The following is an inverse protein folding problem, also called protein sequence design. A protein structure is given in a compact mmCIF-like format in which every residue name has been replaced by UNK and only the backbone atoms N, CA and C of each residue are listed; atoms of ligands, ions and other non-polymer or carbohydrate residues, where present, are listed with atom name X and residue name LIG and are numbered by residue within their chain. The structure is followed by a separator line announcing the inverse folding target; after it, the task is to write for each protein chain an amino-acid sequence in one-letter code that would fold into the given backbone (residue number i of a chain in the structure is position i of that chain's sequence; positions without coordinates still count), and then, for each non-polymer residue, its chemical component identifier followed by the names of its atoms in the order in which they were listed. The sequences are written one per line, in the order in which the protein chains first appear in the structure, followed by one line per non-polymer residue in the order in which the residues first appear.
data_IF_639172106293
#
_entry.id   IF_639172106293
#
_cell.length_a   1.000
_cell.length_b   1.000
_cell.length_c   1.000
_cell.angle_alpha   90.00
_cell.angle_beta   90.00
_cell.angle_gamma   90.00
#
_symmetry.space_group_name_H-M   'P 1'
#
loop_
_entity.id
_entity.type
_entity.pdbx_description
1 polymer ?
#
# COMPACT_ATOMS: atom_id res chain seq x y z
N UNK A 1 -40.82 8.35 -2.53
CA UNK A 1 -39.35 8.89 -1.96
C UNK A 1 -38.86 7.81 -1.19
N UNK A 2 -38.16 6.90 -2.05
CA UNK A 2 -37.42 5.82 -1.31
C UNK A 2 -36.44 6.41 -1.17
N UNK A 3 -35.80 5.86 0.36
CA UNK A 3 -34.59 6.09 1.03
C UNK A 3 -33.38 5.18 0.52
N UNK A 4 -33.16 5.41 -0.28
CA UNK A 4 -31.80 4.60 -0.50
C UNK A 4 -30.91 4.97 0.66
N UNK A 5 -30.92 4.28 1.92
CA UNK A 5 -30.04 3.76 2.48
C UNK A 5 -28.80 3.33 2.09
N UNK A 6 -28.08 3.75 1.27
CA UNK A 6 -26.67 3.26 0.74
C UNK A 6 -25.46 3.14 1.80
N UNK A 7 -25.30 1.66 2.04
CA UNK A 7 -24.29 2.20 3.25
C UNK A 7 -23.37 2.80 2.54
N UNK A 8 -22.91 3.79 2.21
CA UNK A 8 -21.54 4.21 1.62
C UNK A 8 -20.95 4.21 3.19
N UNK A 9 -19.46 3.28 3.04
CA UNK A 9 -18.35 3.74 3.33
C UNK A 9 -18.27 4.80 4.49
N UNK A 10 -18.20 5.32 5.50
CA UNK A 10 -18.33 6.45 6.29
C UNK A 10 -17.73 7.54 5.28
N UNK A 11 -17.84 8.60 4.62
CA UNK A 11 -16.67 9.56 4.55
C UNK A 11 -15.78 9.67 5.04
N UNK A 12 -15.78 10.00 6.22
CA UNK A 12 -14.73 10.13 7.33
C UNK A 12 -13.89 8.83 7.08
N UNK A 13 -13.85 7.64 7.04
CA UNK A 13 -13.08 7.17 6.75
C UNK A 13 -12.28 7.19 5.37
N UNK A 14 -13.03 7.49 4.47
CA UNK A 14 -11.98 7.45 3.17
C UNK A 14 -10.97 9.19 3.32
N UNK A 15 -11.68 9.91 4.04
CA UNK A 15 -11.19 11.14 4.31
C UNK A 15 -9.95 10.60 5.34
N UNK A 16 -9.74 9.30 6.60
CA UNK A 16 -8.94 9.25 7.12
C UNK A 16 -7.92 8.65 6.48
N UNK A 17 -8.11 7.35 5.32
CA UNK A 17 -6.97 7.10 4.80
C UNK A 17 -6.38 8.08 3.84
N UNK A 18 -7.12 8.91 2.81
CA UNK A 18 -6.60 9.78 2.36
C UNK A 18 -5.08 10.54 2.96
N UNK A 19 -6.03 11.17 4.05
CA UNK A 19 -5.18 12.32 5.02
C UNK A 19 -3.54 11.27 5.44
N UNK A 20 -4.25 9.92 5.67
CA UNK A 20 -2.45 8.37 5.98
C UNK A 20 -2.10 9.00 4.46
N UNK A 21 -2.21 8.73 3.34
CA UNK A 21 -1.35 8.41 1.90
C UNK A 21 -1.24 10.07 2.10
N UNK A 22 -1.27 10.96 2.50
CA UNK A 22 -0.63 12.34 2.17
C UNK A 22 0.65 12.00 3.38
N UNK A 23 0.20 11.74 4.03
CA UNK A 23 0.99 11.66 5.15
C UNK A 23 2.62 10.93 4.50
N UNK A 24 2.44 9.65 4.52
CA UNK A 24 3.39 8.47 3.91
C UNK A 24 3.89 9.59 2.66
N UNK A 25 3.43 10.18 1.91
CA UNK A 25 3.75 11.03 0.69
C UNK A 25 5.08 11.75 1.05
N UNK A 26 4.37 12.78 2.03
CA UNK A 26 5.67 13.81 2.66
C UNK A 26 6.40 13.23 3.34
N UNK A 27 6.42 11.97 3.87
CA UNK A 27 7.35 11.20 4.74
C UNK A 27 8.60 10.46 3.14
N UNK A 28 7.72 10.11 2.59
CA UNK A 28 8.86 9.90 1.43
C UNK A 28 9.61 10.71 1.06
N UNK A 29 8.98 11.99 0.25
CA UNK A 29 9.66 13.43 0.09
C UNK A 29 10.49 13.97 1.23
N UNK A 30 10.66 13.86 2.35
CA UNK A 30 11.39 14.50 2.97
C UNK A 30 12.36 12.98 3.42
N UNK A 31 12.24 12.08 2.98
CA UNK A 31 13.44 10.95 3.13
C UNK A 31 14.52 11.25 1.94
N UNK A 32 13.52 11.60 0.36
CA UNK A 32 14.61 11.93 -0.61
C UNK A 32 15.34 13.03 -0.58
N UNK A 33 15.08 13.87 0.36
CA UNK A 33 16.04 15.28 0.60
C UNK A 33 17.35 14.89 1.57
N UNK A 34 17.21 13.87 2.25
CA UNK A 34 18.44 13.25 3.14
C UNK A 34 19.56 12.77 2.52
N UNK A 35 19.40 11.60 1.89
CA UNK A 35 20.06 11.02 1.22
C UNK A 35 20.08 9.67 0.16
N UNK A 36 20.53 9.52 -1.03
CA UNK A 36 20.08 8.55 -1.61
C UNK A 36 19.82 7.06 -1.15
N UNK A 37 20.80 6.34 -0.22
CA UNK A 37 20.28 5.38 0.30
C UNK A 37 19.27 5.65 1.35
N UNK A 38 18.89 6.42 2.07
CA UNK A 38 17.51 6.71 2.66
C UNK A 38 16.27 6.69 1.61
N UNK A 39 16.61 7.70 0.90
CA UNK A 39 15.02 7.82 -0.50
C UNK A 39 14.84 6.55 -0.84
N UNK A 40 15.91 5.08 -1.28
CA UNK A 40 16.15 4.18 -1.72
C UNK A 40 15.56 2.95 -0.46
N UNK A 41 15.24 3.35 0.38
CA UNK A 41 14.90 2.24 1.97
C UNK A 41 13.49 3.11 2.40
N UNK A 42 13.07 4.09 2.13
CA UNK A 42 11.66 4.45 1.87
C UNK A 42 11.28 5.02 0.36
N UNK A 43 11.46 4.42 0.18
CA UNK A 43 10.89 3.61 -1.49
C UNK A 43 10.51 2.65 -1.40
N UNK A 44 11.54 1.70 -0.77
CA UNK A 44 11.23 0.16 -0.75
C UNK A 44 9.69 0.14 0.31
N UNK A 45 9.91 0.84 1.17
CA UNK A 45 9.12 0.30 2.34
C UNK A 45 7.94 0.94 2.35
N UNK A 46 7.92 2.60 1.93
CA UNK A 46 6.70 3.53 2.15
C UNK A 46 5.81 3.00 0.90
N UNK A 47 6.37 3.00 -0.45
CA UNK A 47 5.36 2.56 -1.42
C UNK A 47 4.88 1.05 -1.61
N UNK A 48 5.37 -0.08 -0.85
CA UNK A 48 3.87 -1.04 -0.92
C UNK A 48 3.12 -0.82 0.36
N UNK A 49 3.48 0.11 1.64
CA UNK A 49 2.59 0.38 2.37
C UNK A 49 1.38 1.36 2.29
N UNK A 50 1.85 2.35 1.18
CA UNK A 50 0.31 2.69 1.22
C UNK A 50 -0.27 1.89 -0.34
N UNK A 51 0.11 0.66 -1.00
CA UNK A 51 -0.53 -0.11 -1.45
C UNK A 51 -1.11 -1.05 -1.25
N UNK A 52 -0.64 -1.43 0.16
CA UNK A 52 -1.45 -1.96 1.19
C UNK A 52 -2.87 -1.31 1.82
N UNK A 53 -2.65 -0.60 1.91
CA UNK A 53 -3.76 0.55 3.19
C UNK A 53 -4.50 0.81 1.59
N UNK A 54 -4.21 0.71 0.30
CA UNK A 54 -5.83 1.56 -0.24
C UNK A 54 -5.93 -0.05 -1.15
N UNK A 55 -5.65 -1.04 -1.03
CA UNK A 55 -6.34 -2.42 -1.17
C UNK A 55 -7.28 -2.96 -0.10
N UNK A 56 -6.84 -2.19 1.22
CA UNK A 56 -7.50 -2.77 2.51
C UNK A 56 -8.80 -2.06 2.68
N UNK A 57 -8.42 -0.55 2.03
CA UNK A 57 -9.60 0.32 2.11
C UNK A 57 -10.68 0.58 1.08
N UNK A 58 -9.81 1.11 0.10
CA UNK A 58 -10.60 1.38 -1.41
C UNK A 58 -10.87 0.13 -1.81
N UNK A 59 -10.62 -1.07 -1.95
CA UNK A 59 -10.89 -1.89 -2.68
C UNK A 59 -11.54 -3.28 -2.03
N UNK A 60 -11.71 -2.70 -1.21
CA UNK A 60 -12.92 -3.65 -0.30
C UNK A 60 -12.44 -5.55 -0.32
N UNK A 61 -11.19 -5.38 -0.49
CA UNK A 61 -10.66 -6.77 0.04
C UNK A 61 -10.69 -7.18 1.61
N UNK A 62 -11.05 -6.39 2.58
CA UNK A 62 -12.04 -6.81 3.51
C UNK A 62 -12.75 -7.31 3.17
N UNK A 63 -13.42 -7.45 2.51
CA UNK A 63 -15.99 -7.75 2.66
C UNK A 63 -15.18 -9.16 1.64
N UNK A 64 -14.00 -9.06 0.78
CA UNK A 64 -14.42 -10.22 -0.80
C UNK A 64 -14.05 -11.48 0.01
N UNK A 65 -14.42 -12.44 -0.81
CA UNK A 65 -14.17 -13.81 -0.46
C UNK A 65 -12.64 -14.34 -0.04
N UNK A 66 -12.62 -15.42 0.35
CA UNK A 66 -11.03 -15.57 0.92
C UNK A 66 -10.35 -16.02 -0.21
N UNK A 67 -11.30 -16.59 -1.69
CA UNK A 67 -10.39 -16.47 -2.74
C UNK A 67 -9.28 -15.53 -3.33
N UNK A 68 -10.21 -14.46 -3.48
CA UNK A 68 -9.97 -12.97 -3.88
C UNK A 68 -8.32 -12.74 -2.61
N UNK A 69 -8.37 -12.44 -1.89
CA UNK A 69 -7.51 -12.07 -0.52
C UNK A 69 -6.42 -13.61 -0.94
N UNK A 70 -6.39 -14.81 -1.06
CA UNK A 70 -5.61 -15.61 -1.07
C UNK A 70 -4.78 -15.48 -2.67
N UNK A 71 -5.59 -15.06 -3.87
CA UNK A 71 -4.84 -15.12 -4.96
C UNK A 71 -3.66 -13.57 -4.58
N UNK A 72 -4.43 -12.20 -4.12
CA UNK A 72 -3.77 -11.17 -3.94
C UNK A 72 -2.08 -11.46 -2.75
N UNK A 73 -2.51 -12.50 -2.25
CA UNK A 73 -1.34 -12.32 -0.88
C UNK A 73 -0.29 -13.82 -2.02
N UNK A 74 -0.64 -14.20 -2.47
CA UNK A 74 0.18 -14.93 -3.24
C UNK A 74 0.79 -14.18 -4.38
N UNK A 75 0.22 -13.26 -4.90
CA UNK A 75 0.80 -12.60 -5.95
C UNK A 75 1.66 -11.29 -5.14
N UNK A 76 1.61 -10.96 -4.31
CA UNK A 76 2.21 -10.05 -3.45
C UNK A 76 3.55 -10.71 -2.58
N UNK A 77 3.05 -12.10 -2.30
CA UNK A 77 4.80 -13.05 -1.92
C UNK A 77 5.62 -13.26 -3.14
N UNK A 78 4.70 -13.71 -3.76
CA UNK A 78 5.86 -13.51 -5.21
C UNK A 78 6.71 -12.57 -5.47
N UNK A 79 5.86 -11.93 -5.81
CA UNK A 79 6.28 -10.16 -5.86
C UNK A 79 7.83 -9.69 -5.04
N UNK A 80 7.34 -9.85 -3.33
CA UNK A 80 8.13 -9.65 -3.04
C UNK A 80 9.86 -11.04 -3.12
N UNK A 81 9.67 -12.31 -3.38
CA UNK A 81 10.14 -12.71 -3.13
C UNK A 81 11.13 -12.12 -4.49
N UNK A 82 10.66 -11.74 -5.71
CA UNK A 82 11.75 -11.32 -7.14
C UNK A 82 12.07 -10.21 -6.38
N UNK A 83 11.55 -9.14 -5.79
CA UNK A 83 11.91 -7.88 -5.48
C UNK A 83 13.69 -8.45 -4.64
N UNK A 84 12.85 -9.14 -3.32
CA UNK A 84 14.20 -9.40 -2.81
C UNK A 84 15.47 -10.19 -3.29
N UNK A 85 15.22 -11.37 -3.90
CA UNK A 85 16.02 -11.99 -5.01
C UNK A 85 17.16 -10.67 -5.75
N UNK A 86 16.29 -9.80 -6.25
CA UNK A 86 16.91 -9.26 -7.38
C UNK A 86 18.07 -7.92 -6.53
N UNK A 87 17.37 -7.05 -5.35
CA UNK A 87 18.13 -6.31 -4.52
C UNK A 87 19.63 -7.71 -4.13
N UNK A 88 19.41 -8.53 -3.50
CA UNK A 88 20.73 -9.40 -3.28
C UNK A 88 21.50 -9.57 -4.45
N UNK A 89 21.02 -10.02 -5.38
CA UNK A 89 21.64 -9.75 -6.80
C UNK A 89 22.29 -8.57 -6.89
N UNK A 90 21.68 -7.03 -6.97
CA UNK A 90 22.57 -6.39 -6.97
C UNK A 90 23.64 -5.96 -5.49
N UNK A 91 23.83 -6.52 -4.86
CA UNK A 91 24.48 -6.06 -3.41
C UNK A 91 25.68 -7.31 -3.47
N UNK A 92 25.42 -8.36 -4.34
CA UNK A 92 26.69 -9.46 -4.35
C UNK A 92 27.28 -8.81 -5.60
N UNK A 93 26.86 -8.36 -6.54
CA UNK A 93 28.03 -7.58 -7.36
C UNK A 93 28.83 -5.99 -6.83
#
# INVERSE_FOLDING_TARGET
MEREQGHVVEYAVLLRVWAALLVLTALLLAASRLSPALAVLALLTLTPLKAWLVLYFFMHLRYEGLLLKGMVLTALSTLLVFIGMLFLDIGFR
#
